data_IF_635919972666
#
_entry.id   IF_635919972666
#
_cell.length_a   1.000
_cell.length_b   1.000
_cell.length_c   1.000
_cell.angle_alpha   90.00
_cell.angle_beta   90.00
_cell.angle_gamma   90.00
#
_symmetry.space_group_name_H-M   'P 1'
#
loop_
_entity.id
_entity.type
_entity.pdbx_description
1 polymer ?
#
# COMPACT_ATOMS: atom_id res chain seq x y z
N UNK A 1 29.41 -21.19 -0.98
CA UNK A 1 29.04 -20.50 0.64
C UNK A 1 29.28 -19.27 0.29
N UNK A 2 29.63 -18.67 -0.99
CA UNK A 2 28.85 -17.00 -1.55
C UNK A 2 27.69 -16.73 -1.30
N UNK A 3 26.57 -17.81 -1.21
CA UNK A 3 25.36 -17.96 -1.52
C UNK A 3 24.42 -17.77 -0.78
N UNK A 4 24.94 -17.44 1.03
CA UNK A 4 24.24 -17.46 1.93
C UNK A 4 24.22 -15.38 2.79
N UNK A 5 24.53 -14.59 1.38
CA UNK A 5 25.17 -13.36 2.29
C UNK A 5 24.19 -12.56 1.20
N UNK A 6 23.69 -13.31 -0.02
CA UNK A 6 22.14 -12.44 -0.43
C UNK A 6 21.21 -12.41 -0.07
N UNK A 7 21.16 -13.30 0.81
CA UNK A 7 19.71 -13.94 1.51
C UNK A 7 19.63 -12.59 2.87
N UNK A 8 20.54 -11.78 3.49
CA UNK A 8 20.04 -10.96 4.17
C UNK A 8 19.70 -9.56 4.15
N UNK A 9 19.43 -9.22 3.03
CA UNK A 9 19.24 -8.27 2.02
C UNK A 9 17.49 -8.11 1.98
N UNK A 10 17.03 -9.18 2.35
CA UNK A 10 15.80 -9.26 2.41
C UNK A 10 14.67 -8.15 3.40
N UNK A 11 14.20 -7.23 2.24
CA UNK A 11 13.17 -5.92 2.66
C UNK A 11 11.84 -6.64 3.55
N UNK A 12 12.46 -6.69 4.90
CA UNK A 12 10.56 -7.23 5.30
C UNK A 12 9.46 -6.73 4.66
N UNK A 13 9.01 -7.10 3.82
CA UNK A 13 8.17 -6.51 3.42
C UNK A 13 6.79 -7.19 4.11
N UNK A 14 5.90 -6.46 5.14
CA UNK A 14 5.17 -6.65 5.49
C UNK A 14 3.82 -7.81 5.38
N UNK A 15 3.54 -7.73 3.74
CA UNK A 15 2.69 -8.63 2.80
C UNK A 15 3.46 -9.22 2.01
N UNK A 16 3.38 -10.18 2.38
CA UNK A 16 3.91 -11.31 1.21
C UNK A 16 2.68 -11.18 0.21
N UNK A 17 3.21 -10.86 -0.62
CA UNK A 17 2.28 -11.43 -1.96
C UNK A 17 3.48 -11.87 -2.79
N UNK A 18 2.76 -13.13 -2.66
CA UNK A 18 3.47 -13.77 -4.11
C UNK A 18 2.92 -13.39 -5.45
N UNK A 19 4.05 -12.94 -6.04
CA UNK A 19 3.71 -12.53 -7.31
C UNK A 19 4.32 -13.83 -8.62
N UNK A 20 3.56 -14.43 -9.13
CA UNK A 20 3.77 -15.75 -10.13
C UNK A 20 5.13 -14.89 -10.45
N UNK A 21 6.12 -15.86 -10.50
CA UNK A 21 7.09 -16.08 -11.36
C UNK A 21 7.62 -16.07 -12.95
N UNK A 22 6.29 -15.76 -13.76
CA UNK A 22 6.33 -16.41 -14.78
C UNK A 22 5.56 -14.97 -16.20
N UNK A 23 5.21 -14.03 -15.42
CA UNK A 23 4.29 -13.22 -16.17
C UNK A 23 5.75 -12.01 -16.46
N UNK A 24 5.28 -12.04 -17.87
CA UNK A 24 6.13 -11.08 -18.56
C UNK A 24 6.28 -9.87 -17.70
N UNK A 25 7.68 -9.18 -17.73
CA UNK A 25 8.32 -8.65 -16.91
C UNK A 25 7.38 -6.93 -17.29
N UNK A 26 6.07 -6.77 -17.01
CA UNK A 26 5.61 -5.30 -17.63
C UNK A 26 7.23 -4.59 -16.43
N UNK A 27 8.08 -4.05 -16.80
CA UNK A 27 9.40 -3.02 -16.70
C UNK A 27 8.52 -1.97 -16.16
N UNK A 28 8.14 -2.22 -15.04
CA UNK A 28 7.38 -0.26 -13.95
C UNK A 28 8.51 0.28 -14.60
N UNK A 29 8.11 1.87 -15.21
CA UNK A 29 9.16 2.77 -15.42
C UNK A 29 9.65 3.22 -13.96
N UNK A 30 10.62 3.42 -13.80
CA UNK A 30 12.05 3.69 -12.88
C UNK A 30 11.68 4.74 -12.17
N UNK A 31 10.52 5.96 -12.82
CA UNK A 31 10.36 7.44 -12.15
C UNK A 31 9.19 7.17 -11.38
N UNK A 32 9.35 7.05 -10.06
CA UNK A 32 7.84 6.91 -9.18
C UNK A 32 6.76 6.35 -9.31
N UNK A 33 7.00 5.42 -9.21
CA UNK A 33 5.58 4.21 -8.84
C UNK A 33 4.29 4.11 -7.85
N UNK A 34 3.70 4.70 -7.60
CA UNK A 34 2.62 4.18 -6.22
C UNK A 34 1.95 2.90 -6.60
N UNK A 35 2.78 1.60 -5.71
CA UNK A 35 1.98 0.87 -5.81
C UNK A 35 0.65 0.42 -4.86
N UNK A 36 -0.65 -0.24 -5.47
CA UNK A 36 -1.75 -0.25 -4.74
C UNK A 36 -1.67 -1.42 -3.81
N UNK A 37 -1.54 -2.45 -3.35
CA UNK A 37 -1.53 -3.69 -2.84
C UNK A 37 -2.42 -3.59 -2.11
N UNK A 38 -3.38 -5.20 -2.38
CA UNK A 38 -4.68 -5.23 -2.09
C UNK A 38 -4.77 -6.73 -1.50
N UNK A 39 -4.90 -6.83 -0.21
CA UNK A 39 -5.23 -8.61 0.71
C UNK A 39 -6.05 -8.33 1.53
N UNK A 40 -6.35 -9.93 1.58
CA UNK A 40 -7.42 -10.25 2.29
C UNK A 40 -7.15 -9.39 3.53
N UNK A 41 -7.99 -9.36 4.23
CA UNK A 41 -8.03 -9.25 5.51
C UNK A 41 -8.07 -10.41 6.43
N UNK A 42 -7.60 -10.27 7.63
CA UNK A 42 -7.41 -11.19 8.72
C UNK A 42 -7.43 -10.90 9.87
N UNK A 43 -8.25 -11.71 10.93
CA UNK A 43 -8.80 -11.25 11.94
C UNK A 43 -7.45 -11.72 12.83
N UNK A 44 -7.51 -11.69 13.87
CA UNK A 44 -6.49 -11.50 15.55
C UNK A 44 -6.34 -13.45 15.44
N UNK A 45 -6.42 -14.32 14.52
CA UNK A 45 -6.46 -15.55 14.58
C UNK A 45 -5.93 -15.81 13.16
N UNK A 46 -5.98 -15.06 12.42
CA UNK A 46 -4.79 -15.02 10.98
C UNK A 46 -6.06 -15.80 9.92
N UNK A 47 -7.11 -15.67 10.14
CA UNK A 47 -8.14 -16.32 9.51
C UNK A 47 -9.09 -14.60 8.72
N UNK A 48 -9.26 -15.40 7.40
CA UNK A 48 -9.92 -14.21 6.07
C UNK A 48 -11.22 -14.08 7.09
N UNK A 49 -11.38 -12.65 6.84
CA UNK A 49 -12.54 -11.72 7.42
C UNK A 49 -13.99 -11.85 6.46
N UNK A 50 -13.13 -12.08 5.25
CA UNK A 50 -14.19 -11.68 3.74
C UNK A 50 -14.01 -10.40 3.58
N UNK A 51 -13.19 -10.01 3.89
CA UNK A 51 -12.84 -7.93 3.67
C UNK A 51 -11.60 -8.37 2.90
N UNK A 52 -10.97 -6.86 2.12
CA UNK A 52 -10.06 -6.71 2.21
C UNK A 52 -9.62 -5.89 2.40
N UNK A 53 -7.57 -5.62 2.88
CA UNK A 53 -7.15 -4.50 3.22
C UNK A 53 -6.40 -4.02 2.02
N UNK A 54 -6.45 -2.16 1.72
CA UNK A 54 -5.48 -1.56 0.75
C UNK A 54 -4.28 -1.12 1.50
N UNK A 55 -2.83 -1.10 1.16
CA UNK A 55 -2.06 -0.78 1.49
C UNK A 55 -0.70 0.15 0.20
N UNK A 56 -0.50 1.05 0.70
CA UNK A 56 0.18 1.55 -0.63
C UNK A 56 2.15 2.11 -0.32
N UNK A 57 2.37 1.85 -1.49
CA UNK A 57 3.80 2.32 -1.40
C UNK A 57 4.55 3.12 -2.08
N UNK A 58 5.24 4.03 -2.29
CA UNK A 58 5.79 4.66 -3.18
C UNK A 58 7.13 4.74 -3.19
N UNK A 59 8.17 4.11 -4.35
CA UNK A 59 9.70 3.88 -4.76
C UNK A 59 10.37 5.00 -4.37
N UNK A 60 9.81 6.13 -4.88
CA UNK A 60 10.90 7.21 -4.56
C UNK A 60 10.92 7.78 -3.14
N UNK A 61 11.81 7.82 -2.13
CA UNK A 61 11.51 8.34 -1.21
C UNK A 61 10.93 9.68 -0.61
N UNK A 62 12.06 10.29 -1.45
CA UNK A 62 11.74 11.96 -1.76
C UNK A 62 10.04 12.55 -1.98
N UNK A 63 9.45 11.47 -2.96
CA UNK A 63 7.97 12.02 -3.01
C UNK A 63 7.36 11.10 -2.32
N UNK A 64 7.24 10.27 -1.64
CA UNK A 64 6.72 9.18 -0.25
C UNK A 64 6.31 10.53 1.14
N UNK A 65 7.83 11.45 1.33
CA UNK A 65 7.99 12.22 1.83
C UNK A 65 7.06 13.62 1.53
N UNK A 66 7.15 13.98 0.59
CA UNK A 66 6.34 14.53 0.10
C UNK A 66 4.68 14.59 0.01
N UNK A 67 4.36 13.66 -0.34
CA UNK A 67 3.08 13.00 0.21
C UNK A 67 2.80 12.89 1.26
N UNK A 68 3.39 12.54 2.05
CA UNK A 68 3.13 11.94 3.56
C UNK A 68 2.93 13.82 3.92
N UNK A 69 3.62 14.81 3.71
CA UNK A 69 3.59 16.12 3.92
C UNK A 69 2.03 16.52 3.87
N UNK A 70 1.76 16.21 2.37
CA UNK A 70 0.74 17.21 1.94
C UNK A 70 -0.14 16.56 3.06
N UNK A 71 -0.79 14.85 2.73
CA UNK A 71 -1.86 14.26 4.09
C UNK A 71 -1.49 15.14 5.28
N UNK A 72 -0.26 14.60 5.75
CA UNK A 72 -0.59 15.33 7.43
C UNK A 72 -1.21 16.91 7.18
N UNK A 73 -1.17 17.87 6.73
CA UNK A 73 -1.28 19.06 6.44
C UNK A 73 -3.16 18.87 6.21
N UNK A 74 -3.26 18.09 5.23
CA UNK A 74 -4.90 18.35 4.43
C UNK A 74 -5.60 17.39 6.60
N UNK A 75 -5.03 16.43 6.80
CA UNK A 75 -6.01 16.17 7.96
C UNK A 75 -5.41 16.78 9.11
N UNK A 76 -4.37 17.65 9.61
CA UNK A 76 -4.01 18.65 10.44
C UNK A 76 -3.43 17.65 11.74
N UNK A 77 -2.31 16.81 11.12
CA UNK A 77 -1.68 15.90 11.52
C UNK A 77 -0.21 16.08 11.82
N UNK A 78 -0.05 16.39 12.98
CA UNK A 78 1.26 16.50 13.37
C UNK A 78 2.56 15.76 13.53
N UNK A 79 3.56 15.48 12.88
CA UNK A 79 4.83 14.47 13.16
C UNK A 79 5.75 15.04 13.24
N UNK A 80 6.55 14.08 14.05
CA UNK A 80 8.16 14.76 14.70
C UNK A 80 9.08 14.15 13.31
N UNK A 81 10.06 14.81 13.21
CA UNK A 81 10.99 14.38 12.31
C UNK A 81 11.47 12.99 12.38
N UNK A 82 11.43 11.82 13.32
CA UNK A 82 11.75 11.43 13.54
C UNK A 82 11.20 9.75 12.61
N UNK A 83 9.64 9.88 13.36
CA UNK A 83 8.45 9.43 12.44
C UNK A 83 8.04 9.60 11.42
N UNK A 84 8.77 10.78 10.50
CA UNK A 84 8.91 11.21 9.39
C UNK A 84 9.86 9.96 8.75
N UNK A 85 10.93 9.98 9.30
CA UNK A 85 11.99 9.74 8.86
C UNK A 85 11.43 7.83 8.71
N UNK A 86 11.30 7.56 10.06
CA UNK A 86 10.84 6.01 10.07
C UNK A 86 9.55 5.76 9.39
N UNK A 87 8.42 6.50 8.55
CA UNK A 87 7.60 6.44 7.74
C UNK A 87 8.48 5.63 6.30
N UNK A 88 9.01 7.05 5.73
CA UNK A 88 9.90 6.71 4.90
C UNK A 88 10.89 5.42 4.61
N UNK A 89 11.37 4.96 5.69
CA UNK A 89 12.17 3.65 6.06
C UNK A 89 11.36 2.92 5.71
N UNK A 90 10.07 2.53 6.03
CA UNK A 90 9.18 1.40 5.68
C UNK A 90 8.48 1.11 4.20
N UNK A 91 8.46 2.89 3.28
CA UNK A 91 8.49 2.29 2.56
C UNK A 91 7.07 1.76 1.91
N UNK A 92 5.93 1.53 2.76
CA UNK A 92 5.02 0.64 2.87
C UNK A 92 4.17 1.35 3.71
N UNK A 93 2.90 1.64 3.83
CA UNK A 93 2.03 2.17 4.71
C UNK A 93 0.65 1.72 4.07
N UNK A 94 -0.46 1.86 5.32
CA UNK A 94 -1.65 1.33 5.21
C UNK A 94 -2.41 1.36 6.71
N UNK A 95 -2.40 2.61 7.20
CA UNK A 95 -2.87 3.14 8.64
C UNK A 95 -4.11 4.01 8.02
N UNK A 96 -4.95 4.21 8.80
CA UNK A 96 -5.72 5.32 8.52
C UNK A 96 -4.65 7.13 9.23
N UNK A 97 -5.43 7.58 8.91
CA UNK A 97 -4.76 8.95 9.44
C UNK A 97 -4.58 9.34 11.02
N UNK A 98 -5.67 8.98 11.54
CA UNK A 98 -5.92 8.90 12.44
C UNK A 98 -5.10 8.26 14.07
N UNK A 99 -4.37 6.69 13.18
CA UNK A 99 -3.57 5.67 13.34
C UNK A 99 -1.98 6.33 13.63
N UNK A 100 -1.70 6.84 12.02
CA UNK A 100 -0.31 6.87 11.45
C UNK A 100 0.66 7.55 12.83
N UNK A 101 0.58 8.26 13.71
CA UNK A 101 1.14 8.91 14.85
C UNK A 101 1.22 7.69 15.65
N UNK A 102 0.36 7.06 16.05
CA UNK A 102 0.85 5.79 16.95
C UNK A 102 1.24 4.17 16.39
N UNK A 103 1.10 4.22 15.14
CA UNK A 103 1.59 2.84 14.43
C UNK A 103 3.09 3.40 14.18
N UNK A 104 3.70 5.04 14.19
CA UNK A 104 4.95 5.33 13.59
C UNK A 104 6.07 5.21 15.41
N UNK A 105 4.86 5.53 15.98
CA UNK A 105 5.65 5.61 17.49
C UNK A 105 5.94 3.90 18.16
N UNK A 106 5.56 3.04 17.42
CA UNK A 106 5.32 1.70 17.83
C UNK A 106 7.03 1.00 17.61
N UNK A 107 7.13 0.05 18.14
CA UNK A 107 8.56 -0.13 18.11
C UNK A 107 8.28 -1.08 16.60
N UNK A 108 9.30 -1.17 15.97
CA UNK A 108 9.70 -2.19 14.51
C UNK A 108 9.61 -3.45 14.84
N UNK A 109 9.17 -4.46 15.89
CA UNK A 109 8.80 -5.41 15.46
C UNK A 109 7.04 -5.52 15.83
N UNK A 110 6.49 -4.76 16.45
CA UNK A 110 5.01 -4.34 16.27
C UNK A 110 4.12 -4.03 15.10
N UNK A 111 5.12 -3.35 14.30
CA UNK A 111 4.60 -2.36 13.21
C UNK A 111 4.09 -3.85 12.02
N UNK A 112 4.60 -4.43 11.53
CA UNK A 112 3.88 -5.34 10.79
C UNK A 112 2.40 -6.08 10.98
N UNK A 113 2.72 -6.59 12.12
CA UNK A 113 1.25 -6.83 13.17
C UNK A 113 0.17 -6.07 12.75
N UNK A 114 0.75 -4.76 13.17
CA UNK A 114 -0.41 -3.58 13.72
C UNK A 114 -0.76 -3.17 11.73
N UNK A 115 -0.01 -2.91 10.77
CA UNK A 115 -0.61 -2.69 9.39
C UNK A 115 -1.31 -3.89 8.74
N UNK A 116 -1.25 -5.12 9.50
CA UNK A 116 -2.23 -5.97 8.96
C UNK A 116 -3.65 -6.07 9.21
N UNK A 117 -3.63 -5.58 10.61
CA UNK A 117 -4.93 -5.25 10.94
C UNK A 117 -5.55 -3.80 10.90
N UNK A 118 -4.95 -3.12 10.14
CA UNK A 118 -5.62 -1.62 9.84
C UNK A 118 -5.72 -1.95 8.20
N UNK A 119 -5.34 -1.26 7.61
CA UNK A 119 -5.75 -0.98 5.99
C UNK A 119 -6.22 0.92 5.72
N UNK A 120 -6.23 1.02 4.17
CA UNK A 120 -6.62 2.29 3.96
C UNK A 120 -7.53 2.40 3.68
N UNK A 121 -8.36 3.47 4.71
CA UNK A 121 -9.91 3.71 4.52
C UNK A 121 -10.58 3.68 3.53
N UNK A 122 -11.58 2.79 2.67
CA UNK A 122 -12.14 3.45 1.07
C UNK A 122 -13.05 4.00 1.67
N UNK A 123 -13.89 4.75 2.46
CA UNK A 123 -14.80 5.24 2.72
C UNK A 123 -14.65 6.45 2.53
N UNK A 124 -16.03 7.23 2.12
CA UNK A 124 -15.66 8.80 2.22
C UNK A 124 -15.68 9.38 3.09
N UNK A 125 -15.54 10.36 3.18
CA UNK A 125 -15.34 11.32 4.74
C UNK A 125 -16.02 12.38 4.36
N UNK A 126 -17.26 12.63 5.04
CA UNK A 126 -18.23 13.73 4.99
C UNK A 126 -18.79 13.73 3.43
N UNK A 127 -18.86 12.85 2.89
CA UNK A 127 -19.10 13.20 1.64
C UNK A 127 -18.38 13.66 0.36
N UNK A 128 -16.84 13.59 0.88
CA UNK A 128 -15.95 14.18 0.06
C UNK A 128 -15.05 12.72 -0.84
N UNK A 129 -13.95 13.04 -0.78
CA UNK A 129 -12.87 11.93 -1.27
C UNK A 129 -12.36 11.24 0.24
N UNK A 130 -12.24 9.90 -0.05
CA UNK A 130 -11.65 8.45 0.76
C UNK A 130 -10.71 8.79 1.25
N UNK A 131 -10.02 8.29 2.48
CA UNK A 131 -8.44 8.72 2.37
C UNK A 131 -7.58 8.29 1.79
N UNK A 132 -8.06 6.73 0.33
CA UNK A 132 -7.43 6.05 -0.24
C UNK A 132 -7.79 7.30 -1.15
N UNK A 133 -8.67 7.75 -1.43
CA UNK A 133 -8.81 8.87 -2.69
C UNK A 133 -7.43 10.07 -2.32
N UNK A 134 -6.95 10.74 -1.53
CA UNK A 134 -6.71 11.42 -0.66
C UNK A 134 -5.32 11.17 -1.10
N UNK A 135 -4.64 9.87 -0.80
CA UNK A 135 -3.28 9.64 -1.08
C UNK A 135 -3.30 9.41 -2.24
N UNK A 136 -3.81 9.03 -3.16
CA UNK A 136 -3.66 9.07 -4.50
C UNK A 136 -3.52 10.64 -5.46
N UNK A 137 -4.56 10.97 -5.23
CA UNK A 137 -4.01 12.65 -5.11
C UNK A 137 -3.19 12.97 -4.82
N UNK A 138 -2.89 13.74 -3.57
CA UNK A 138 -1.47 14.06 -3.15
C UNK A 138 -0.16 13.54 -3.67
N UNK A 139 -0.02 11.96 -3.92
CA UNK A 139 0.78 11.16 -4.75
C UNK A 139 1.11 11.99 -6.09
N UNK A 140 -0.07 12.12 -6.82
CA UNK A 140 -0.13 13.13 -7.84
C UNK A 140 0.09 14.31 -8.11
N UNK A 141 -0.03 14.99 -6.97
CA UNK A 141 0.12 16.59 -6.66
C UNK A 141 1.63 16.83 -6.75
N UNK A 142 2.67 15.33 -5.67
CA UNK A 142 3.84 15.88 -5.97
C UNK A 142 4.48 15.44 -6.97
N UNK A 143 3.85 14.67 -7.69
CA UNK A 143 4.66 13.95 -9.55
C UNK A 143 3.38 13.52 -10.06
N UNK A 144 2.71 14.78 -11.43
CA UNK A 144 1.78 14.31 -12.14
C UNK A 144 1.88 13.17 -13.02
N UNK A 145 3.34 12.75 -13.05
CA UNK A 145 3.62 11.95 -14.19
C UNK A 145 4.00 10.55 -13.53
N UNK A 146 3.27 10.28 -12.22
CA UNK A 146 3.68 9.14 -11.24
C UNK A 146 2.62 7.86 -11.80
N UNK A 147 3.03 6.50 -12.01
CA UNK A 147 2.23 5.72 -11.98
C UNK A 147 2.05 4.69 -11.52
N UNK A 148 0.76 4.63 -11.54
CA UNK A 148 -0.25 3.43 -10.33
C UNK A 148 -0.40 1.86 -11.06
N UNK A 149 0.43 1.06 -10.10
CA UNK A 149 0.48 0.09 -10.14
C UNK A 149 -0.51 -0.92 -8.96
N UNK A 150 -1.64 -1.60 -9.36
CA UNK A 150 -2.40 -2.10 -8.54
C UNK A 150 -1.79 -4.03 -8.60
N UNK A 151 -1.52 -4.19 -7.79
CA UNK A 151 -1.24 -5.37 -7.04
C UNK A 151 -2.29 -6.24 -6.09
N UNK A 152 -3.06 -7.58 -6.32
CA UNK A 152 -3.84 -7.88 -5.93
C UNK A 152 -3.86 -9.22 -5.33
N UNK A 153 -3.42 -9.96 -4.19
CA UNK A 153 -3.48 -10.95 -3.76
C UNK A 153 -4.11 -11.54 -4.47
N UNK A 154 -4.37 -13.42 -5.09
CA UNK A 154 -5.15 -14.51 -5.05
C UNK A 154 -6.11 -15.01 -4.32
N UNK A 155 -5.80 -14.38 -2.78
CA UNK A 155 -6.67 -14.46 -1.76
C UNK A 155 -8.13 -13.67 -1.63
N UNK A 156 -7.62 -12.44 -1.98
CA UNK A 156 -8.53 -10.95 -2.15
C UNK A 156 -9.71 -11.01 -2.41
N UNK A 157 -10.64 -10.74 -1.44
CA UNK A 157 -12.03 -10.90 -2.40
C UNK A 157 -11.92 -9.81 -3.39
N UNK A 158 -12.81 -9.95 -4.38
CA UNK A 158 -13.12 -9.05 -5.72
C UNK A 158 -13.80 -8.37 -5.37
N UNK A 159 -14.92 -8.29 -4.68
CA UNK A 159 -15.41 -6.92 -3.98
C UNK A 159 -14.24 -6.05 -4.17
N UNK A 160 -13.36 -5.78 -3.05
CA UNK A 160 -12.46 -4.75 -2.60
C UNK A 160 -11.85 -4.64 -3.56
N UNK A 161 -10.88 -5.67 -4.79
CA UNK A 161 -10.37 -5.12 -5.53
C UNK A 161 -11.54 -4.26 -6.86
N UNK A 162 -12.06 -4.72 -7.19
CA UNK A 162 -13.43 -3.95 -7.57
C UNK A 162 -13.74 -1.89 -7.16
N UNK A 163 -13.96 -2.35 -6.01
CA UNK A 163 -14.10 -1.04 -5.04
C UNK A 163 -12.97 0.04 -5.28
N UNK A 164 -11.55 -0.84 -5.18
CA UNK A 164 -10.42 -0.20 -5.30
C UNK A 164 -10.42 0.53 -7.17
N UNK A 165 -10.69 -0.10 -7.61
CA UNK A 165 -11.12 0.40 -9.29
C UNK A 165 -12.40 1.36 -9.12
N UNK A 166 -12.80 1.51 -8.56
CA UNK A 166 -14.37 2.25 -8.53
C UNK A 166 -13.52 3.33 -8.13
N UNK A 167 -12.78 3.68 -6.70
CA UNK A 167 -12.66 4.64 -6.23
C UNK A 167 -10.96 5.00 -7.11
N UNK A 168 -10.52 4.56 -7.96
CA UNK A 168 -9.59 5.34 -8.83
C UNK A 168 -10.32 5.76 -10.33
N UNK A 169 -11.07 4.98 -10.45
CA UNK A 169 -12.16 5.62 -11.75
C UNK A 169 -12.33 6.55 -11.60
N UNK A 170 -12.90 7.18 -10.12
CA UNK A 170 -13.86 8.09 -9.72
C UNK A 170 -13.21 9.40 -9.66
N UNK A 171 -11.67 9.36 -9.42
CA UNK A 171 -10.77 10.07 -9.81
C UNK A 171 -10.42 10.57 -11.27
N UNK A 172 -10.97 10.04 -12.29
CA UNK A 172 -10.50 9.55 -13.61
C UNK A 172 -9.02 9.10 -14.00
N UNK A 173 -8.83 8.46 -12.61
CA UNK A 173 -7.51 7.82 -12.81
C UNK A 173 -7.38 6.55 -13.77
N UNK A 174 -7.70 6.53 -15.26
CA UNK A 174 -8.00 5.14 -15.65
C UNK A 174 -6.84 4.72 -16.19
N UNK A 175 -5.93 4.81 -15.90
CA UNK A 175 -4.37 4.28 -16.64
C UNK A 175 -3.53 4.02 -15.30
N UNK A 176 -3.61 2.87 -15.19
CA UNK A 176 -2.96 2.18 -13.85
C UNK A 176 -2.69 0.44 -14.45
N UNK A 177 -1.84 -0.15 -14.15
CA UNK A 177 -1.17 -1.36 -14.53
C UNK A 177 -1.54 -1.85 -13.10
N UNK A 178 -2.92 -3.30 -13.71
CA UNK A 178 -3.26 -4.24 -13.00
C UNK A 178 -2.54 -5.63 -12.71
N UNK A 179 -1.49 -5.81 -11.56
CA UNK A 179 -0.99 -6.76 -11.72
C UNK A 179 -1.83 -7.87 -11.05
N UNK A 180 -2.61 -8.88 -11.14
CA UNK A 180 -3.31 -9.74 -10.18
C UNK A 180 -2.63 -11.05 -10.26
N UNK A 181 -2.48 -12.00 -9.08
CA UNK A 181 -1.82 -13.36 -9.26
C UNK A 181 -3.02 -13.92 -9.00
N UNK A 182 -3.32 -14.72 -10.19
CA UNK A 182 -4.40 -15.57 -10.82
C UNK A 182 -4.27 -17.11 -9.87
N UNK A 183 -4.86 -17.11 -8.67
CA UNK A 183 -4.70 -18.90 -8.26
C UNK A 183 -4.52 -19.75 -9.59
N UNK A 184 -3.65 -20.52 -9.19
CA UNK A 184 -3.30 -21.55 -10.05
C UNK A 184 -4.08 -22.48 -9.65
N UNK A 185 -5.60 -22.68 -10.60
CA UNK A 185 -6.51 -24.00 -10.22
C UNK A 185 -5.72 -25.22 -10.53
N UNK A 186 -5.32 -25.84 -9.67
CA UNK A 186 -4.76 -27.13 -9.71
C UNK A 186 -3.94 -27.50 -8.44
N UNK A 187 -4.10 -27.88 -7.07
CA UNK A 187 -3.48 -29.38 -7.27
C UNK A 187 -5.09 -29.53 -5.41
N UNK A 188 -5.69 -30.73 -6.36
CA UNK A 188 -6.11 -31.47 -5.49
C UNK A 188 -5.37 -32.29 -5.11
#
# INVERSE_FOLDING_TARGET
TFFMLTSTFVKNEPVKVNTPGSVSEIKVPENGVLTILVSPEKDKAGKPTGEGQVFMSIDNTDQLGATLNTMTGNFGVSLNPKQIETFKSEGTFGVPMSDLGTYLTMNAAKRPQYLQTKGIPLDSIKGGMSEFQQWVDAARNVNEDIKIALKADASTPYKTVKRVMSELQDMDESHYYMITQLKQQGDE
#
